data_IF_931784013774
#
_entry.id   IF_931784013774
#
_cell.length_a   1.000
_cell.length_b   1.000
_cell.length_c   1.000
_cell.angle_alpha   90.00
_cell.angle_beta   90.00
_cell.angle_gamma   90.00
#
_symmetry.space_group_name_H-M   'P 1'
#
loop_
_entity.id
_entity.type
_entity.pdbx_description
1 polymer ?
#
# COMPACT_ATOMS: atom_id res chain seq x y z
N UNK A 1 6.81 18.05 6.03
CA UNK A 1 8.33 17.30 6.01
C UNK A 1 7.82 16.09 5.05
N UNK A 2 8.74 15.86 3.89
CA UNK A 2 8.37 14.83 2.81
C UNK A 2 8.40 13.23 3.38
N UNK A 3 8.22 12.52 2.70
CA UNK A 3 8.26 10.70 3.10
C UNK A 3 9.77 10.75 3.04
N UNK A 4 9.85 9.63 4.01
CA UNK A 4 11.12 8.81 4.72
C UNK A 4 11.62 8.22 3.19
N UNK A 5 13.22 8.57 2.66
CA UNK A 5 13.86 7.70 1.99
C UNK A 5 13.86 6.19 2.08
N UNK A 6 13.39 5.84 1.20
CA UNK A 6 13.76 4.23 1.36
C UNK A 6 14.62 3.66 0.13
N UNK A 7 15.71 4.26 -0.10
CA UNK A 7 17.13 3.67 -0.19
C UNK A 7 17.42 2.71 -0.59
N UNK A 8 18.25 2.42 -1.34
CA UNK A 8 18.42 0.54 -1.74
C UNK A 8 19.63 0.45 -0.90
N UNK A 9 20.50 -0.76 -0.71
CA UNK A 9 21.83 -0.89 0.28
C UNK A 9 22.80 0.13 -0.34
N UNK A 10 23.05 0.04 -1.37
CA UNK A 10 24.07 0.62 -1.55
C UNK A 10 24.09 2.06 -1.87
N UNK A 11 23.31 2.68 -2.45
CA UNK A 11 22.91 3.74 -2.17
C UNK A 11 22.67 4.72 -0.43
N UNK A 12 22.11 3.74 0.25
CA UNK A 12 22.00 3.93 1.55
C UNK A 12 23.41 4.10 2.21
N UNK A 13 24.19 3.11 1.91
CA UNK A 13 25.51 2.83 2.61
C UNK A 13 25.92 4.42 2.12
N UNK A 14 26.38 4.74 0.71
CA UNK A 14 26.52 6.06 0.00
C UNK A 14 26.56 7.26 0.61
N UNK A 15 25.26 7.15 1.25
CA UNK A 15 24.73 8.32 2.04
C UNK A 15 25.37 8.55 3.24
N UNK A 16 25.07 7.37 3.93
CA UNK A 16 25.43 7.57 5.26
C UNK A 16 27.28 7.88 5.25
N UNK A 17 28.19 6.94 4.33
CA UNK A 17 29.48 7.55 4.47
C UNK A 17 29.90 9.18 3.82
N UNK A 18 29.07 9.88 3.19
CA UNK A 18 29.13 11.03 2.62
C UNK A 18 28.50 12.20 3.53
N UNK A 19 27.78 11.55 4.84
CA UNK A 19 26.95 12.61 6.04
C UNK A 19 28.20 12.79 5.89
N UNK A 20 29.32 12.91 5.99
CA UNK A 20 30.91 14.03 6.50
C UNK A 20 31.16 14.56 5.32
N UNK A 21 31.05 14.77 3.79
CA UNK A 21 31.12 14.93 2.84
C UNK A 21 30.31 15.52 1.63
N UNK A 22 30.16 16.99 1.15
CA UNK A 22 29.47 17.28 0.77
C UNK A 22 29.50 16.50 -0.80
N UNK A 23 29.24 15.48 -1.85
CA UNK A 23 29.97 14.66 -2.80
C UNK A 23 28.77 14.78 -3.52
N UNK A 24 29.44 14.58 -4.90
CA UNK A 24 28.30 14.13 -5.88
C UNK A 24 27.51 13.00 -6.19
N UNK A 25 28.23 12.22 -5.57
CA UNK A 25 27.88 10.58 -5.35
C UNK A 25 26.56 10.96 -4.16
N UNK A 26 26.72 11.77 -3.13
CA UNK A 26 25.64 11.57 -2.02
C UNK A 26 24.81 12.11 -3.11
N UNK A 27 24.44 12.89 -3.63
CA UNK A 27 23.33 13.45 -4.43
C UNK A 27 22.86 12.72 -5.37
N UNK A 28 23.70 11.74 -6.20
CA UNK A 28 23.15 10.73 -6.91
C UNK A 28 22.29 10.04 -6.62
N UNK A 29 23.11 9.18 -5.03
CA UNK A 29 21.98 8.33 -4.17
C UNK A 29 21.16 8.89 -3.85
N UNK A 30 21.03 10.05 -3.41
CA UNK A 30 19.58 10.31 -2.57
C UNK A 30 18.66 10.40 -3.98
N UNK A 31 19.28 11.58 -5.17
CA UNK A 31 18.24 11.44 -6.36
C UNK A 31 17.82 9.73 -7.16
N UNK A 32 18.56 9.07 -7.12
CA UNK A 32 18.29 7.64 -7.50
C UNK A 32 17.67 6.77 -6.74
N UNK A 33 17.21 7.55 -5.43
CA UNK A 33 16.20 6.75 -4.43
C UNK A 33 15.03 7.21 -4.41
N UNK A 34 14.29 6.88 -4.49
CA UNK A 34 12.42 6.54 -4.10
C UNK A 34 12.07 6.28 -2.53
N UNK A 35 10.85 7.19 -2.55
CA UNK A 35 10.30 7.41 -1.29
C UNK A 35 8.69 7.22 -0.89
N UNK A 36 8.62 7.38 -0.35
CA UNK A 36 6.58 7.36 -0.22
C UNK A 36 5.91 6.13 -0.20
N UNK A 37 4.59 6.26 -0.48
CA UNK A 37 3.17 5.18 -0.61
C UNK A 37 3.93 4.23 -1.69
N UNK A 38 4.06 4.30 -2.94
CA UNK A 38 4.59 3.51 -4.21
C UNK A 38 5.94 2.57 -3.81
N UNK A 39 6.80 3.31 -3.23
CA UNK A 39 7.75 2.56 -3.23
C UNK A 39 8.10 1.56 -1.65
N UNK A 40 7.49 2.03 -0.46
CA UNK A 40 6.50 1.48 0.41
C UNK A 40 5.81 0.05 0.24
N UNK A 41 4.64 0.41 -0.83
CA UNK A 41 4.02 -0.85 -0.83
C UNK A 41 4.60 -1.94 -2.35
N UNK A 42 5.64 -1.49 -2.99
CA UNK A 42 6.31 -2.36 -3.76
C UNK A 42 7.67 -3.47 -2.75
N UNK A 43 8.20 -2.32 -1.95
CA UNK A 43 8.99 -3.18 -0.69
C UNK A 43 8.50 -4.13 -0.03
N UNK A 44 7.20 -3.96 0.46
CA UNK A 44 6.19 -4.67 1.25
C UNK A 44 5.50 -5.21 0.26
N UNK A 45 5.36 -5.81 -1.07
CA UNK A 45 5.06 -6.45 -1.62
C UNK A 45 6.40 -7.90 -2.11
N UNK A 46 7.31 -6.96 -2.14
CA UNK A 46 8.65 -8.27 -2.21
C UNK A 46 9.21 -9.13 -1.15
N UNK A 47 9.06 -8.25 0.16
CA UNK A 47 9.06 -8.46 1.66
C UNK A 47 8.17 -9.96 1.76
N UNK A 48 6.75 -9.04 1.69
CA UNK A 48 5.50 -10.28 2.03
C UNK A 48 5.21 -11.74 0.87
N UNK A 49 5.49 -11.31 0.11
CA UNK A 49 5.18 -12.38 -1.03
C UNK A 49 6.66 -13.22 -1.42
N UNK A 50 7.81 -12.83 -0.66
CA UNK A 50 8.86 -13.71 -0.77
C UNK A 50 8.91 -15.27 0.22
N UNK A 51 8.73 -16.31 -1.04
CA UNK A 51 8.93 -17.73 -0.84
C UNK A 51 10.58 -18.17 -1.49
N UNK A 52 11.05 -18.41 0.21
CA UNK A 52 12.17 -19.00 0.55
C UNK A 52 11.69 -20.23 1.49
N UNK A 53 12.59 -20.99 1.46
CA UNK A 53 12.54 -22.04 2.52
C UNK A 53 13.42 -21.57 4.14
N UNK A 54 12.68 -21.72 4.95
CA UNK A 54 13.14 -21.12 5.91
C UNK A 54 13.08 -19.57 5.78
N UNK A 55 13.49 -18.50 5.49
CA UNK A 55 13.73 -17.48 5.33
C UNK A 55 12.61 -16.68 4.57
N UNK A 56 11.59 -17.44 3.74
CA UNK A 56 10.55 -16.36 3.21
C UNK A 56 9.52 -15.80 3.74
N UNK A 57 9.27 -14.70 3.74
CA UNK A 57 7.71 -14.13 4.64
C UNK A 57 6.04 -14.77 4.53
N UNK A 58 6.30 -15.12 2.95
CA UNK A 58 5.07 -15.44 2.59
C UNK A 58 3.98 -16.33 3.03
N UNK A 59 4.70 -17.78 3.92
CA UNK A 59 3.90 -18.09 4.52
C UNK A 59 3.43 -17.72 6.25
N UNK A 60 4.49 -17.31 6.42
CA UNK A 60 4.16 -16.57 7.43
C UNK A 60 3.25 -15.24 7.73
N UNK A 61 3.67 -14.65 7.01
CA UNK A 61 3.02 -13.42 6.69
C UNK A 61 1.39 -13.52 6.44
N UNK A 62 1.24 -14.94 6.11
CA UNK A 62 -0.04 -14.61 5.48
C UNK A 62 -0.79 -15.47 6.66
N UNK A 63 -0.26 -16.85 7.58
CA UNK A 63 -0.66 -16.99 8.74
C UNK A 63 -0.59 -16.42 10.20
N UNK A 64 0.17 -15.58 9.82
CA UNK A 64 0.13 -14.70 11.42
C UNK A 64 -1.16 -13.31 10.93
N UNK A 65 -0.80 -12.86 9.58
CA UNK A 65 -1.55 -11.42 10.00
C UNK A 65 -3.87 -12.31 9.02
N UNK A 66 -3.23 -13.08 9.08
CA UNK A 66 -4.40 -13.77 9.14
C UNK A 66 -5.68 -14.25 10.80
N UNK A 67 -4.86 -14.52 11.38
CA UNK A 67 -4.94 -15.27 12.71
C UNK A 67 -5.18 -13.58 13.39
N UNK A 68 -4.41 -13.05 12.72
CA UNK A 68 -4.24 -11.31 13.77
C UNK A 68 -5.81 -10.80 13.36
N UNK A 69 -6.07 -10.94 12.12
CA UNK A 69 -7.30 -10.21 11.71
C UNK A 69 -8.47 -10.58 12.19
N UNK A 70 -8.67 -12.01 12.57
CA UNK A 70 -9.67 -12.96 12.84
C UNK A 70 -9.57 -12.27 14.48
N UNK A 71 -8.89 -12.69 15.50
CA UNK A 71 -8.86 -12.64 16.82
C UNK A 71 -8.95 -11.06 16.79
N UNK A 72 -8.45 -10.27 16.46
CA UNK A 72 -8.90 -8.44 16.94
C UNK A 72 -9.59 -7.66 15.84
N UNK A 73 -10.05 -8.17 14.51
CA UNK A 73 -11.36 -7.69 13.85
C UNK A 73 -12.23 -8.35 13.83
N UNK A 74 -12.52 -9.70 14.13
CA UNK A 74 -13.40 -10.84 13.54
C UNK A 74 -13.14 -10.81 12.19
N UNK A 75 -12.02 -10.47 11.65
CA UNK A 75 -12.32 -10.50 9.75
C UNK A 75 -11.35 -12.12 9.79
N UNK A 76 -12.56 -13.02 9.30
CA UNK A 76 -11.96 -13.89 8.41
C UNK A 76 -11.85 -13.94 7.46
N UNK A 77 -10.12 -13.17 6.74
CA UNK A 77 -9.67 -13.28 5.58
C UNK A 77 -8.59 -14.04 5.02
N UNK A 78 -7.91 -14.54 4.64
CA UNK A 78 -7.06 -15.61 4.15
C UNK A 78 -6.36 -14.91 3.15
N UNK A 79 -6.37 -14.23 2.50
CA UNK A 79 -5.58 -13.18 1.42
C UNK A 79 -4.31 -13.38 1.27
N UNK A 80 -3.48 -13.50 0.69
CA UNK A 80 -1.75 -12.88 0.64
C UNK A 80 -1.74 -11.55 0.51
N UNK A 81 -1.12 -11.54 0.62
CA UNK A 81 -0.25 -9.56 0.41
C UNK A 81 -0.07 -9.47 -0.94
N UNK A 82 -0.93 -8.06 -1.24
CA UNK A 82 -1.00 -7.46 -2.50
C UNK A 82 0.44 -7.65 -3.74
N UNK A 83 0.18 -8.72 -4.93
CA UNK A 83 0.71 -8.52 -5.40
C UNK A 83 1.63 -7.42 -6.37
N UNK A 84 2.32 -6.39 -5.97
CA UNK A 84 2.56 -5.07 -6.08
C UNK A 84 4.04 -5.15 -7.25
N UNK A 85 4.62 -6.61 -7.08
CA UNK A 85 5.18 -6.61 -8.50
C UNK A 85 4.91 -7.07 -9.69
N UNK A 86 3.43 -7.57 -10.27
CA UNK A 86 3.29 -7.61 -11.27
C UNK A 86 2.48 -6.24 -11.89
N UNK A 87 2.06 -6.32 -12.66
CA UNK A 87 1.64 -5.04 -13.58
C UNK A 87 -0.08 -4.96 -13.41
N UNK A 88 -0.52 -5.39 -12.77
CA UNK A 88 -2.06 -5.31 -11.74
C UNK A 88 -2.42 -4.09 -11.28
N UNK A 89 -3.02 -3.70 -12.45
CA UNK A 89 -3.69 -2.34 -12.16
C UNK A 89 -4.21 -2.62 -10.40
N UNK A 90 -4.18 -1.14 -9.68
CA UNK A 90 -4.70 -0.91 -8.42
C UNK A 90 -4.01 -2.05 -7.31
N UNK A 91 -2.95 -2.73 -7.61
CA UNK A 91 -1.72 -3.64 -6.22
C UNK A 91 -1.67 -2.70 -5.49
N UNK A 92 -1.16 -1.83 -5.88
CA UNK A 92 -0.45 -0.34 -5.12
C UNK A 92 -1.70 0.31 -4.04
N UNK A 93 -2.74 0.33 -4.24
CA UNK A 93 -4.04 0.88 -3.72
C UNK A 93 -4.24 -0.36 -2.64
N UNK A 94 -4.12 -1.66 -3.08
CA UNK A 94 -4.54 -2.66 -2.13
C UNK A 94 -3.42 -3.11 -1.33
N UNK A 95 -2.55 -3.04 -1.53
CA UNK A 95 -1.28 -2.46 -0.83
C UNK A 95 -1.39 -1.35 0.11
N UNK A 96 -1.42 -0.51 0.07
CA UNK A 96 -2.08 0.93 0.45
C UNK A 96 -2.99 0.63 1.63
N UNK A 97 -4.05 0.27 1.04
CA UNK A 97 -5.23 -0.09 2.39
C UNK A 97 -5.06 -1.46 3.38
N UNK A 98 -4.53 -2.22 2.82
CA UNK A 98 -3.54 -3.20 3.48
C UNK A 98 -2.76 -2.98 4.79
N UNK A 99 -1.84 -1.95 4.18
CA UNK A 99 -0.67 -1.67 5.80
C UNK A 99 -1.37 -0.68 6.18
N UNK A 100 -2.36 0.35 5.88
CA UNK A 100 -2.80 1.15 6.75
C UNK A 100 -4.38 0.64 7.44
N UNK A 101 -4.67 -0.22 7.47
CA UNK A 101 -5.61 -0.96 7.85
C UNK A 101 -5.27 -1.46 8.81
N UNK A 102 -4.39 -2.44 9.02
CA UNK A 102 -3.56 -3.26 9.95
C UNK A 102 -1.87 -2.93 10.38
N UNK A 103 -1.90 -1.82 10.44
CA UNK A 103 -0.48 -1.31 10.42
C UNK A 103 0.23 -1.94 12.18
N UNK A 104 -0.37 -1.42 13.09
CA UNK A 104 -0.19 -2.85 14.31
C UNK A 104 0.77 -3.78 14.21
N UNK A 105 -0.68 -4.78 13.28
CA UNK A 105 -0.13 -5.81 13.05
C UNK A 105 0.85 -6.40 12.26
N UNK A 106 1.21 -5.61 11.45
CA UNK A 106 2.51 -5.05 10.65
C UNK A 106 3.56 -4.90 11.04
N UNK A 107 3.59 -3.94 11.84
CA UNK A 107 4.68 -3.71 12.64
C UNK A 107 5.10 -4.83 13.82
N UNK A 108 4.18 -5.64 14.20
CA UNK A 108 4.50 -6.50 15.30
C UNK A 108 4.52 -7.77 14.78
N UNK A 109 4.58 -8.17 13.44
CA UNK A 109 5.14 -9.13 12.29
C UNK A 109 6.32 -9.03 12.02
N UNK A 110 7.25 -7.69 12.22
CA UNK A 110 8.26 -7.61 11.51
C UNK A 110 8.78 -7.33 13.06
N UNK A 111 8.86 -7.20 14.00
CA UNK A 111 9.28 -7.29 15.35
C UNK A 111 9.86 -8.49 15.91
N UNK A 112 8.70 -9.28 15.82
CA UNK A 112 8.49 -10.80 16.12
C UNK A 112 9.93 -11.69 14.51
N UNK A 113 10.04 -11.44 13.95
CA UNK A 113 10.78 -11.57 12.81
C UNK A 113 12.30 -10.95 13.11
N UNK A 114 11.99 -9.83 13.51
CA UNK A 114 13.69 -9.28 13.98
C UNK A 114 14.43 -10.57 15.02
N UNK A 115 13.24 -10.57 16.10
CA UNK A 115 14.14 -10.92 17.50
C UNK A 115 13.54 -12.84 17.26
N UNK A 116 12.95 -13.39 16.63
CA UNK A 116 13.30 -14.76 16.51
C UNK A 116 14.48 -15.17 14.99
N UNK A 117 15.25 -14.48 14.87
CA UNK A 117 16.58 -14.77 13.97
C UNK A 117 17.80 -14.93 15.28
N UNK A 118 18.42 -15.92 14.60
CA UNK A 118 19.97 -16.59 14.76
C UNK A 118 20.44 -15.07 15.42
N UNK A 119 20.82 -14.07 14.30
CA UNK A 119 21.47 -12.85 14.80
C UNK A 119 20.37 -11.48 14.62
N UNK A 120 19.85 -11.69 15.79
CA UNK A 120 18.83 -10.55 16.05
C UNK A 120 19.27 -9.21 15.32
N UNK A 121 18.01 -8.42 14.18
CA UNK A 121 18.33 -7.75 13.77
C UNK A 121 17.12 -7.65 12.43
N UNK A 122 17.06 -6.40 11.66
CA UNK A 122 16.53 -5.87 10.27
C UNK A 122 17.70 -6.74 9.22
N UNK A 123 16.91 -6.86 7.92
CA UNK A 123 17.83 -7.26 7.25
C UNK A 123 17.44 -5.57 6.21
N UNK A 124 17.91 -5.33 5.33
CA UNK A 124 17.67 -4.11 4.26
C UNK A 124 16.70 -3.78 4.15
N UNK A 125 15.88 -4.73 3.58
CA UNK A 125 14.50 -4.40 3.24
C UNK A 125 13.52 -4.30 4.18
N UNK A 126 13.75 -5.00 5.08
CA UNK A 126 12.90 -5.24 6.23
C UNK A 126 12.78 -3.67 7.29
N UNK A 127 14.08 -3.35 7.54
CA UNK A 127 14.34 -2.08 7.76
C UNK A 127 13.37 -0.56 7.18
N UNK A 128 13.87 -1.30 5.89
CA UNK A 128 13.29 -0.17 4.94
C UNK A 128 11.62 -0.04 4.98
N UNK A 129 11.36 -0.99 5.30
CA UNK A 129 9.58 -1.00 5.37
C UNK A 129 9.22 -1.37 6.87
N UNK A 130 10.20 -1.27 8.29
CA UNK A 130 9.65 -0.73 8.81
C UNK A 130 10.06 0.78 9.37
N UNK A 131 10.76 1.17 8.77
CA UNK A 131 10.99 2.52 8.35
C UNK A 131 10.07 3.81 7.77
N UNK A 132 9.45 2.66 6.31
CA UNK A 132 8.42 3.52 5.82
C UNK A 132 7.02 3.58 6.40
N UNK A 133 6.38 2.62 7.23
CA UNK A 133 5.54 1.64 8.28
C UNK A 133 5.78 3.07 9.84
N UNK A 134 6.22 3.24 10.10
CA UNK A 134 7.16 4.43 10.94
C UNK A 134 6.58 5.87 10.71
N UNK A 135 6.82 6.24 9.70
CA UNK A 135 7.30 7.22 8.95
C UNK A 135 5.47 8.14 8.78
N UNK A 136 5.84 9.01 9.44
CA UNK A 136 4.63 9.75 9.11
C UNK A 136 3.85 10.28 7.83
N UNK A 137 5.31 10.85 7.68
CA UNK A 137 4.48 11.44 5.95
C UNK A 137 4.58 10.33 5.38
N UNK A 138 5.21 8.98 5.04
CA UNK A 138 4.54 7.89 4.09
C UNK A 138 3.68 7.58 5.03
N UNK A 139 2.88 7.24 5.48
CA UNK A 139 1.78 6.82 6.31
C UNK A 139 0.54 7.85 6.08
N UNK A 140 0.76 9.01 5.34
CA UNK A 140 -0.16 9.99 5.20
C UNK A 140 -0.79 9.88 3.30
N UNK A 141 0.65 9.47 2.98
CA UNK A 141 0.53 9.07 1.53
C UNK A 141 -0.11 7.99 1.41
N UNK A 142 0.13 7.01 2.17
CA UNK A 142 -0.37 5.53 1.96
C UNK A 142 -1.63 5.38 2.45
N UNK A 143 -2.56 6.64 3.43
CA UNK A 143 -3.75 6.95 3.34
C UNK A 143 -4.52 7.26 2.42
N UNK A 144 -4.32 8.48 1.45
CA UNK A 144 -4.29 8.96 0.20
C UNK A 144 -4.58 8.27 -0.41
N UNK A 145 -3.42 7.16 -0.71
CA UNK A 145 -4.15 6.26 -1.85
C UNK A 145 -4.78 4.98 -1.52
N UNK A 146 -5.11 4.73 0.04
CA UNK A 146 -5.74 3.44 0.01
C UNK A 146 -7.38 4.29 0.19
N UNK A 147 -7.50 5.43 0.51
CA UNK A 147 -9.12 6.33 0.54
C UNK A 147 -8.83 6.33 -1.32
N UNK A 148 -8.20 6.84 -1.98
CA UNK A 148 -8.51 7.08 -3.33
C UNK A 148 -8.93 5.48 -3.79
N UNK A 149 -7.70 4.36 -3.34
CA UNK A 149 -8.33 2.87 -3.86
C UNK A 149 -9.91 2.66 -3.51
N UNK A 150 -10.07 2.72 -2.46
CA UNK A 150 -11.38 2.35 -1.85
C UNK A 150 -12.86 3.22 -2.68
N UNK A 151 -12.90 4.29 -3.18
CA UNK A 151 -13.76 5.50 -2.77
C UNK A 151 -13.86 5.64 -4.60
N UNK A 152 -12.60 5.58 -4.71
CA UNK A 152 -12.71 5.97 -6.71
C UNK A 152 -11.91 5.32 -7.31
N UNK A 153 -10.96 4.40 -6.96
CA UNK A 153 -10.42 3.61 -8.08
C UNK A 153 -10.92 1.69 -7.88
N UNK A 154 -11.33 1.36 -7.20
CA UNK A 154 -12.25 0.34 -7.27
C UNK A 154 -13.66 -0.05 -7.58
N UNK A 155 -14.52 1.15 -7.12
CA UNK A 155 -15.31 1.01 -7.74
C UNK A 155 -15.60 1.22 -9.42
N UNK A 156 -14.54 2.13 -10.04
CA UNK A 156 -14.88 2.71 -11.50
C UNK A 156 -14.29 1.58 -11.43
N UNK A 157 -13.30 0.62 -11.85
CA UNK A 157 -13.22 -0.93 -11.83
C UNK A 157 -14.00 -1.53 -11.90
N UNK A 158 -14.90 -1.86 -11.09
CA UNK A 158 -15.92 -3.05 -10.44
C UNK A 158 -16.52 -2.14 -12.24
N UNK A 159 -17.59 -1.30 -11.75
CA UNK A 159 -18.26 -0.59 -13.45
C UNK A 159 -17.45 -0.44 -14.77
N UNK A 160 -16.19 -0.68 -14.70
CA UNK A 160 -15.65 -0.57 -16.26
C UNK A 160 -15.45 -2.25 -16.57
N UNK A 161 -15.25 -3.03 -15.65
CA UNK A 161 -14.97 -4.20 -16.18
C UNK A 161 -16.65 -5.29 -16.46
N UNK A 162 -17.96 -4.68 -15.70
CA UNK A 162 -19.07 -4.88 -16.21
C UNK A 162 -19.67 -6.26 -15.52
N UNK A 163 -20.85 -6.63 -15.26
CA UNK A 163 -21.29 -7.74 -15.06
C UNK A 163 -21.02 -9.07 -15.59
N UNK A 164 -20.04 -10.02 -14.41
CA UNK A 164 -19.88 -11.50 -15.50
C UNK A 164 -18.75 -11.39 -15.77
N UNK A 165 -17.58 -10.44 -16.01
CA UNK A 165 -16.67 -11.05 -16.89
C UNK A 165 -16.65 -10.51 -18.44
N UNK A 166 -18.08 -9.33 -18.78
CA UNK A 166 -18.60 -9.36 -19.95
C UNK A 166 -17.36 -8.51 -20.64
N UNK A 167 -16.83 -8.48 -21.55
CA UNK A 167 -16.12 -7.05 -22.41
C UNK A 167 -16.70 -6.05 -22.58
N UNK A 168 -16.91 -4.82 -21.68
CA UNK A 168 -17.59 -3.56 -22.04
C UNK A 168 -16.39 -2.87 -22.74
N UNK A 169 -16.82 -2.65 -24.51
CA UNK A 169 -15.93 -1.76 -24.87
C UNK A 169 -15.63 -0.21 -24.18
N UNK A 170 -14.45 0.11 -24.80
CA UNK A 170 -14.06 1.13 -23.72
C UNK A 170 -14.67 2.66 -24.46
N UNK A 171 -15.59 2.47 -25.76
CA UNK A 171 -15.79 3.54 -25.91
C UNK A 171 -17.26 3.53 -25.35
N UNK A 172 -17.97 2.46 -24.82
CA UNK A 172 -19.65 2.51 -23.90
C UNK A 172 -19.34 2.76 -22.28
N UNK A 173 -17.70 3.11 -22.47
CA UNK A 173 -17.33 3.93 -20.96
C UNK A 173 -17.42 5.24 -20.83
N UNK A 174 -17.38 5.97 -22.20
CA UNK A 174 -17.31 7.61 -21.82
C UNK A 174 -18.30 8.57 -20.76
N UNK A 175 -19.65 7.90 -20.70
CA UNK A 175 -20.35 8.12 -20.00
C UNK A 175 -19.88 8.29 -18.17
N UNK A 176 -19.34 7.01 -17.68
CA UNK A 176 -18.81 6.43 -16.33
C UNK A 176 -17.27 7.68 -16.24
N UNK A 177 -16.51 8.10 -17.37
CA UNK A 177 -15.84 8.67 -17.45
C UNK A 177 -15.53 10.14 -17.28
N UNK A 178 -17.06 11.08 -17.51
CA UNK A 178 -17.49 12.08 -17.23
C UNK A 178 -17.58 12.50 -15.96
N UNK A 179 -18.14 11.12 -15.15
CA UNK A 179 -18.50 11.26 -14.13
C UNK A 179 -17.62 11.04 -12.99
N UNK A 180 -16.51 10.80 -13.21
CA UNK A 180 -15.30 10.64 -12.36
C UNK A 180 -15.22 12.32 -11.85
N UNK A 181 -14.71 13.22 -12.65
CA UNK A 181 -14.13 14.52 -12.13
C UNK A 181 -15.55 15.00 -11.21
N UNK A 182 -16.50 15.38 -11.46
CA UNK A 182 -17.66 15.90 -10.67
C UNK A 182 -17.80 15.13 -9.15
N UNK A 183 -17.40 14.04 -9.20
CA UNK A 183 -17.66 13.11 -8.13
C UNK A 183 -16.23 13.24 -7.16
N UNK A 184 -15.07 13.08 -8.11
CA UNK A 184 -13.65 13.59 -7.36
C UNK A 184 -13.90 15.08 -6.44
N UNK A 185 -14.83 16.13 -7.29
CA UNK A 185 -14.92 17.43 -6.69
C UNK A 185 -15.64 17.66 -5.18
N UNK A 186 -16.84 16.90 -5.67
CA UNK A 186 -17.82 16.72 -4.41
C UNK A 186 -16.81 16.07 -3.49
N UNK A 187 -16.26 14.73 -3.24
CA UNK A 187 -15.29 14.40 -1.94
C UNK A 187 -14.12 15.10 -2.00
N UNK A 188 -13.59 16.23 -2.67
CA UNK A 188 -12.50 16.72 -2.15
C UNK A 188 -13.05 18.21 -1.07
N UNK A 189 -14.16 19.01 -1.86
CA UNK A 189 -15.22 19.61 -1.44
C UNK A 189 -16.28 19.46 -0.19
N UNK A 190 -15.92 17.97 0.27
CA UNK A 190 -16.77 17.53 1.41
C UNK A 190 -15.65 16.14 1.61
N UNK A 191 -14.96 16.05 2.45
CA UNK A 191 -14.15 14.49 3.03
C UNK A 191 -14.59 14.10 3.77
N UNK A 192 -15.79 14.88 4.44
CA UNK A 192 -16.54 13.89 6.08
C UNK A 192 -17.14 13.17 5.37
N UNK A 193 -18.04 13.18 4.19
CA UNK A 193 -18.77 12.19 3.39
C UNK A 193 -18.10 10.47 3.12
N UNK A 194 -16.63 10.37 3.22
CA UNK A 194 -16.05 9.32 3.54
C UNK A 194 -15.98 8.99 4.77
N UNK A 195 -16.53 9.24 5.64
CA UNK A 195 -16.13 8.86 7.08
C UNK A 195 -17.76 8.85 7.70
N UNK A 196 -18.90 8.89 6.96
CA UNK A 196 -19.93 9.00 7.49
C UNK A 196 -20.35 7.27 7.14
N UNK A 197 -21.06 6.87 8.37
CA UNK A 197 -22.20 5.56 8.75
C UNK A 197 -23.50 5.54 8.02
N UNK A 198 -23.46 6.54 7.73
CA UNK A 198 -24.92 6.89 7.17
C UNK A 198 -24.92 7.05 5.76
N UNK A 199 -25.39 6.05 4.69
CA UNK A 199 -25.58 5.60 3.24
C UNK A 199 -24.03 5.19 2.56
N UNK A 200 -23.71 4.12 2.30
CA UNK A 200 -23.20 3.50 1.90
C UNK A 200 -23.80 3.66 0.33
N UNK A 201 -24.75 3.57 0.30
CA UNK A 201 -25.70 4.19 -1.11
C UNK A 201 -25.25 5.03 -1.69
N UNK A 202 -24.82 6.63 -1.25
CA UNK A 202 -24.72 7.80 -1.75
C UNK A 202 -22.65 8.10 -2.46
N UNK A 203 -22.40 6.85 -2.21
CA UNK A 203 -20.75 6.89 -2.41
C UNK A 203 -20.10 5.97 -3.47
N UNK A 204 -20.48 5.57 -4.53
CA UNK A 204 -20.27 4.85 -5.94
C UNK A 204 -20.14 5.89 -6.73
N UNK A 205 -19.09 5.89 -7.96
CA UNK A 205 -19.26 6.84 -8.83
C UNK A 205 -20.61 6.67 -10.04
N UNK A 206 -21.96 6.03 -10.14
CA UNK A 206 -22.43 6.00 -10.58
C UNK A 206 -24.16 6.43 -9.94
N UNK A 207 -23.24 6.30 -8.21
CA UNK A 207 -25.17 6.46 -7.37
C UNK A 207 -25.68 5.73 -6.86
N UNK A 208 -25.30 4.13 -6.99
CA UNK A 208 -25.92 3.16 -6.34
C UNK A 208 -24.99 2.40 -5.17
N UNK A 209 -25.48 1.68 -4.40
CA UNK A 209 -24.73 1.08 -3.30
C UNK A 209 -23.11 0.63 -3.82
N UNK A 210 -22.59 0.66 -2.63
CA UNK A 210 -21.15 -0.28 -2.87
C UNK A 210 -21.91 -1.43 -1.95
N UNK A 211 -21.87 -2.90 -2.71
CA UNK A 211 -22.58 -3.99 -1.90
C UNK A 211 -23.93 -4.15 -2.39
#
# INVERSE_FOLDING_TARGET
MPPVLLANKANDATIHLGADADSAAVQRAVDSSNRGRTKLASLSGALFNHKSEGQGYQDIHHHFISQAKLERHGIKDHKRFPDTSNTRYQSHSYAAAELFTFLPEYLELLEERRDSKQKIGFNHLEENVAKGLADRATLIELAAMAIYGTFVSWPYLRLAHGPGGTIINLLDLVDLHRKLPPYCDRIAANPQLLLRDDDLEFMAVNGEPLF
#
